data_IF_746070661741
#
_entry.id   IF_746070661741
#
_cell.length_a   1.000
_cell.length_b   1.000
_cell.length_c   1.000
_cell.angle_alpha   90.00
_cell.angle_beta   90.00
_cell.angle_gamma   90.00
#
_symmetry.space_group_name_H-M   'P 1'
#
loop_
_entity.id
_entity.type
_entity.pdbx_description
1 polymer ?
#
# COMPACT_ATOMS: atom_id res chain seq x y z
N UNK A 1 17.03 35.38 -1.79
CA UNK A 1 17.24 34.69 -2.98
C UNK A 1 17.88 33.54 -2.01
N UNK A 2 16.44 32.10 -2.30
CA UNK A 2 16.99 31.16 -1.85
C UNK A 2 18.25 30.78 -2.83
N UNK A 3 18.97 29.96 -2.35
CA UNK A 3 20.09 29.15 -3.53
C UNK A 3 19.27 27.98 -4.33
N UNK A 4 18.74 27.96 -4.93
CA UNK A 4 18.14 27.37 -5.88
C UNK A 4 19.17 26.14 -5.94
N UNK A 5 18.32 24.92 -4.67
CA UNK A 5 18.50 23.65 -5.18
C UNK A 5 19.01 22.83 -6.74
N UNK A 6 20.24 22.64 -7.12
CA UNK A 6 21.26 22.45 -8.09
C UNK A 6 20.38 20.86 -8.45
N UNK A 7 19.58 20.85 -9.37
CA UNK A 7 19.41 18.97 -9.50
C UNK A 7 20.78 18.33 -9.55
N UNK A 8 20.55 17.12 -9.67
CA UNK A 8 21.50 16.43 -9.46
C UNK A 8 22.39 16.14 -11.08
N UNK A 9 23.34 16.42 -11.14
CA UNK A 9 24.07 16.21 -12.62
C UNK A 9 23.25 15.17 -13.72
N UNK A 10 23.26 15.87 -14.74
CA UNK A 10 22.49 15.38 -16.24
C UNK A 10 23.20 13.71 -16.11
N UNK A 11 24.24 13.57 -16.17
CA UNK A 11 24.62 12.01 -16.00
C UNK A 11 24.26 10.96 -14.87
N UNK A 12 23.93 11.49 -13.63
CA UNK A 12 23.33 10.93 -12.57
C UNK A 12 21.94 10.97 -12.82
N UNK A 13 21.38 11.62 -13.35
CA UNK A 13 20.05 11.42 -13.97
C UNK A 13 19.67 10.34 -14.79
N UNK A 14 20.38 10.44 -15.71
CA UNK A 14 20.32 9.52 -17.05
C UNK A 14 20.80 8.02 -16.66
N UNK A 15 21.87 7.87 -15.87
CA UNK A 15 22.44 7.05 -15.06
C UNK A 15 20.94 6.18 -14.13
N UNK A 16 20.70 6.73 -13.62
CA UNK A 16 19.40 6.51 -12.42
C UNK A 16 18.17 6.33 -13.37
N UNK A 17 17.84 7.01 -14.41
CA UNK A 17 16.56 6.55 -15.54
C UNK A 17 17.13 5.55 -15.79
N UNK A 18 18.31 5.27 -16.50
CA UNK A 18 18.63 3.40 -16.99
C UNK A 18 18.16 2.52 -15.87
N UNK A 19 18.76 2.51 -14.72
CA UNK A 19 18.77 1.66 -13.44
C UNK A 19 17.40 1.12 -13.13
N UNK A 20 16.26 2.48 -13.16
CA UNK A 20 15.10 2.10 -12.51
C UNK A 20 14.42 1.84 -13.37
N UNK A 21 14.75 2.02 -14.84
CA UNK A 21 13.35 1.47 -16.12
C UNK A 21 14.29 0.43 -16.35
N UNK A 22 15.39 -0.25 -16.30
CA UNK A 22 15.62 -2.03 -16.42
C UNK A 22 15.66 -2.14 -15.44
N UNK A 23 14.76 -2.43 -13.95
CA UNK A 23 14.60 -2.82 -12.89
C UNK A 23 13.25 -2.48 -12.79
N UNK A 24 12.82 -2.52 -11.60
CA UNK A 24 11.37 -2.79 -11.19
C UNK A 24 10.96 -1.23 -10.59
N UNK A 25 11.40 -0.17 -11.27
CA UNK A 25 10.92 1.38 -11.01
C UNK A 25 11.65 1.87 -9.56
N UNK A 26 12.80 0.83 -8.89
CA UNK A 26 13.25 1.44 -7.30
C UNK A 26 12.68 1.61 -6.27
N UNK A 27 13.20 2.51 -5.35
CA UNK A 27 12.52 3.04 -4.53
C UNK A 27 11.75 4.15 -4.32
N UNK A 28 10.60 4.23 -3.64
CA UNK A 28 9.21 5.97 -4.03
C UNK A 28 10.48 6.58 -3.86
N UNK A 29 11.44 7.04 -2.84
CA UNK A 29 12.49 7.95 -3.02
C UNK A 29 12.89 8.16 -4.51
N UNK A 30 13.66 7.18 -5.10
CA UNK A 30 14.51 6.94 -6.28
C UNK A 30 13.81 7.31 -6.85
N UNK A 31 12.48 6.98 -7.59
CA UNK A 31 11.17 7.16 -8.68
C UNK A 31 11.02 8.63 -8.26
N UNK A 32 10.61 8.94 -7.30
CA UNK A 32 9.68 10.27 -7.40
C UNK A 32 11.02 11.59 -7.72
N UNK A 33 12.54 11.02 -7.42
CA UNK A 33 13.71 11.96 -7.20
C UNK A 33 13.82 12.40 -8.66
N UNK A 34 13.86 11.00 -9.73
CA UNK A 34 13.78 11.50 -10.60
C UNK A 34 12.90 11.87 -11.77
N UNK A 35 11.71 12.12 -11.14
CA UNK A 35 10.37 12.95 -12.12
C UNK A 35 11.06 14.03 -11.68
N UNK A 36 11.30 14.82 -10.19
CA UNK A 36 11.34 16.18 -9.88
C UNK A 36 12.56 16.49 -10.85
N UNK A 37 13.71 15.56 -10.91
CA UNK A 37 14.94 15.79 -11.50
C UNK A 37 14.71 16.11 -13.21
N UNK A 38 14.00 15.25 -13.61
CA UNK A 38 13.61 15.71 -15.19
C UNK A 38 12.94 16.93 -15.30
N UNK A 39 11.76 17.30 -14.24
CA UNK A 39 11.24 18.06 -14.65
C UNK A 39 11.70 19.95 -14.68
N UNK A 40 12.92 19.48 -13.73
CA UNK A 40 13.77 20.64 -12.88
C UNK A 40 14.62 21.29 -14.47
N UNK A 41 15.08 19.75 -14.99
CA UNK A 41 16.07 20.09 -15.99
C UNK A 41 15.54 20.41 -17.37
N UNK A 42 14.22 19.76 -17.70
CA UNK A 42 13.48 20.43 -18.85
C UNK A 42 12.75 21.76 -18.77
N UNK A 43 12.87 22.48 -17.59
CA UNK A 43 12.97 23.82 -17.16
C UNK A 43 14.10 24.49 -17.91
N UNK A 44 15.29 24.21 -17.31
CA UNK A 44 16.54 24.38 -16.59
C UNK A 44 17.54 24.86 -18.28
N UNK A 45 17.15 23.41 -18.90
CA UNK A 45 17.70 23.08 -20.15
C UNK A 45 17.46 21.82 -20.91
N UNK A 46 16.11 21.97 -22.29
CA UNK A 46 15.84 21.07 -21.87
C UNK A 46 16.48 19.98 -23.38
N UNK A 47 17.55 20.80 -24.27
CA UNK A 47 18.32 20.31 -25.02
C UNK A 47 19.51 19.36 -24.67
N UNK A 48 20.04 19.66 -23.46
CA UNK A 48 20.98 19.19 -22.67
C UNK A 48 20.29 17.51 -21.92
N UNK A 49 19.03 17.82 -21.44
CA UNK A 49 18.22 16.51 -21.09
C UNK A 49 17.99 15.65 -21.70
N UNK A 50 17.23 16.49 -22.94
CA UNK A 50 16.91 15.04 -24.21
C UNK A 50 18.36 14.34 -24.54
N UNK A 51 19.62 15.54 -24.93
CA UNK A 51 21.00 14.67 -25.51
C UNK A 51 21.05 13.56 -24.34
N UNK A 52 21.17 13.69 -22.79
CA UNK A 52 21.56 13.04 -22.18
C UNK A 52 20.72 11.74 -21.74
N UNK A 53 19.21 11.83 -22.38
CA UNK A 53 18.36 10.36 -22.00
C UNK A 53 18.26 9.73 -23.42
N UNK A 54 18.93 10.71 -24.46
CA UNK A 54 18.71 10.20 -25.93
C UNK A 54 19.10 8.26 -25.21
N UNK A 55 20.28 8.03 -24.80
CA UNK A 55 20.61 6.06 -24.98
C UNK A 55 19.46 5.83 -24.31
N UNK A 56 19.10 6.09 -23.34
CA UNK A 56 18.04 5.21 -22.30
C UNK A 56 16.90 4.98 -23.35
N UNK A 57 16.29 5.96 -23.92
CA UNK A 57 14.96 5.82 -25.22
C UNK A 57 15.52 4.87 -26.01
N UNK A 58 16.84 5.10 -26.80
CA UNK A 58 17.01 3.96 -27.94
C UNK A 58 17.17 2.52 -27.45
N UNK A 59 17.59 2.42 -26.13
CA UNK A 59 17.82 1.15 -25.51
C UNK A 59 16.43 0.51 -25.54
N UNK A 60 15.10 0.76 -25.44
CA UNK A 60 14.02 0.52 -25.28
C UNK A 60 13.27 0.92 -26.80
N UNK A 61 13.85 1.14 -27.29
CA UNK A 61 12.93 0.71 -28.87
C UNK A 61 11.99 -0.16 -29.58
N UNK A 62 11.06 0.42 -30.54
CA UNK A 62 9.89 -0.78 -30.73
C UNK A 62 9.01 -0.59 -29.95
N UNK A 63 8.86 -2.25 -29.92
CA UNK A 63 7.27 -2.60 -28.84
C UNK A 63 7.74 -2.91 -27.54
N UNK A 64 9.45 -2.90 -27.11
CA UNK A 64 9.31 -3.31 -25.69
C UNK A 64 9.35 -2.47 -25.10
N UNK A 65 8.33 -2.77 -23.56
CA UNK A 65 7.96 -2.03 -22.65
C UNK A 65 8.44 -2.80 -21.70
N UNK A 66 8.50 -2.40 -20.47
CA UNK A 66 8.70 -2.65 -19.26
C UNK A 66 7.51 -3.28 -18.75
N UNK A 67 8.12 -4.38 -18.26
CA UNK A 67 6.51 -5.33 -17.53
C UNK A 67 6.45 -4.93 -15.86
N UNK A 68 7.08 -4.10 -15.42
CA UNK A 68 6.34 -3.13 -13.93
C UNK A 68 6.14 -1.87 -14.59
N UNK A 69 4.61 -1.83 -14.01
CA UNK A 69 3.92 -0.20 -14.35
C UNK A 69 5.17 1.01 -13.75
N UNK A 70 5.39 0.49 -13.05
CA UNK A 70 6.36 1.87 -12.31
C UNK A 70 7.59 2.51 -13.66
N UNK A 71 8.59 0.94 -13.79
CA UNK A 71 9.85 1.28 -14.96
C UNK A 71 8.94 2.20 -16.16
N UNK A 72 7.45 1.25 -17.05
CA UNK A 72 6.76 1.90 -17.83
C UNK A 72 6.07 3.09 -17.64
N UNK A 73 6.04 3.78 -16.66
CA UNK A 73 5.63 5.01 -16.26
C UNK A 73 7.16 5.83 -16.50
N UNK A 74 8.27 5.66 -15.84
CA UNK A 74 9.36 6.20 -15.94
C UNK A 74 10.02 6.60 -17.22
N UNK A 75 9.78 5.36 -18.09
CA UNK A 75 9.91 5.33 -19.62
C UNK A 75 8.96 6.07 -20.21
N UNK A 76 8.01 6.37 -20.00
CA UNK A 76 6.77 7.44 -20.93
C UNK A 76 7.55 8.57 -21.07
N UNK A 77 7.86 9.31 -19.37
CA UNK A 77 8.02 10.73 -18.80
C UNK A 77 9.47 10.83 -19.51
N UNK A 78 10.29 9.95 -19.28
CA UNK A 78 12.10 10.06 -20.35
C UNK A 78 11.49 10.36 -21.45
N UNK A 79 10.77 9.24 -22.70
CA UNK A 79 10.68 9.46 -23.87
C UNK A 79 10.08 10.63 -24.45
N UNK A 80 8.98 11.40 -23.24
CA UNK A 80 8.38 13.03 -23.45
C UNK A 80 9.64 14.13 -23.11
N UNK A 81 10.87 13.59 -22.61
CA UNK A 81 11.33 14.40 -22.35
C UNK A 81 12.60 14.84 -22.80
N UNK A 82 12.78 13.14 -23.63
CA UNK A 82 14.07 13.24 -25.13
C UNK A 82 13.09 13.51 -26.43
N UNK A 83 12.02 13.35 -26.18
CA UNK A 83 10.74 13.86 -27.71
C UNK A 83 11.39 15.14 -28.16
N UNK A 84 10.60 15.89 -29.21
CA UNK A 84 10.73 17.03 -29.38
C UNK A 84 9.35 17.59 -29.23
N UNK A 85 9.10 18.91 -29.03
CA UNK A 85 8.07 20.03 -28.43
C UNK A 85 7.23 19.51 -29.64
N UNK A 86 6.10 19.49 -29.46
CA UNK A 86 4.55 19.12 -29.91
C UNK A 86 3.80 20.60 -29.81
N UNK A 87 3.26 21.06 -30.89
CA UNK A 87 2.54 22.09 -30.87
C UNK A 87 0.67 21.68 -30.55
N UNK A 88 0.16 22.32 -29.59
CA UNK A 88 -1.02 21.45 -28.56
C UNK A 88 -2.11 21.51 -29.94
N UNK A 89 -2.71 20.61 -30.32
CA UNK A 89 -3.75 20.51 -31.14
C UNK A 89 -5.12 20.76 -30.06
N UNK A 90 -6.02 21.40 -31.20
CA UNK A 90 -7.07 22.00 -30.01
C UNK A 90 -8.23 20.67 -29.78
N UNK A 91 -7.76 19.60 -30.12
CA UNK A 91 -8.59 18.45 -30.16
C UNK A 91 -7.83 17.37 -28.81
N UNK A 92 -7.02 17.85 -27.92
CA UNK A 92 -6.26 17.21 -27.18
C UNK A 92 -6.69 17.75 -25.44
N UNK A 93 -7.66 19.07 -25.87
CA UNK A 93 -8.50 19.36 -24.68
C UNK A 93 -9.84 18.61 -24.64
N UNK A 94 -10.28 17.81 -25.37
CA UNK A 94 -11.17 16.39 -24.73
C UNK A 94 -10.29 15.96 -23.68
N UNK A 95 -10.25 15.79 -22.32
CA UNK A 95 -10.78 14.40 -21.17
C UNK A 95 -11.91 14.14 -21.87
N UNK A 96 -11.48 13.06 -23.09
CA UNK A 96 -12.29 11.65 -23.27
C UNK A 96 -12.29 10.62 -22.29
N UNK A 97 -12.45 10.92 -21.11
CA UNK A 97 -12.49 9.29 -20.13
C UNK A 97 -13.18 8.76 -20.68
N UNK A 98 -12.79 7.70 -21.08
CA UNK A 98 -14.06 6.34 -21.17
C UNK A 98 -14.26 5.75 -19.36
N UNK A 99 -15.48 5.28 -20.22
CA UNK A 99 -16.21 4.66 -18.94
C UNK A 99 -15.10 3.87 -18.23
N UNK A 100 -14.30 3.05 -18.49
CA UNK A 100 -13.28 2.48 -17.77
C UNK A 100 -12.42 3.17 -17.13
N UNK A 101 -12.33 4.68 -17.03
CA UNK A 101 -11.57 5.51 -16.22
C UNK A 101 -11.95 5.63 -14.59
N UNK A 102 -13.09 4.90 -14.27
CA UNK A 102 -13.49 5.27 -13.18
C UNK A 102 -13.78 4.05 -12.02
N UNK A 103 -13.24 3.01 -12.69
CA UNK A 103 -13.42 1.29 -12.06
C UNK A 103 -12.43 1.84 -10.51
N UNK A 104 -13.38 1.21 -9.50
CA UNK A 104 -13.05 1.42 -8.40
C UNK A 104 -11.47 0.55 -7.91
N UNK A 105 -11.52 -0.16 -8.73
CA UNK A 105 -10.20 -1.41 -8.49
C UNK A 105 -9.02 -0.44 -8.93
N UNK A 106 -9.17 0.21 -9.65
CA UNK A 106 -7.58 1.17 -10.57
C UNK A 106 -7.72 2.29 -9.74
N UNK A 107 -8.20 2.81 -8.87
CA UNK A 107 -8.47 4.48 -8.97
C UNK A 107 -7.07 4.86 -7.74
N UNK A 108 -6.42 3.81 -7.21
CA UNK A 108 -4.95 4.67 -6.56
C UNK A 108 -4.24 4.49 -7.91
N UNK A 109 -4.03 3.80 -8.62
CA UNK A 109 -3.62 3.85 -10.29
C UNK A 109 -3.72 4.70 -10.90
N UNK A 110 -4.96 5.11 -11.13
CA UNK A 110 -5.63 6.13 -11.48
C UNK A 110 -4.77 7.55 -11.07
N UNK A 111 -4.69 7.86 -10.21
CA UNK A 111 -4.20 8.89 -9.68
C UNK A 111 -2.90 8.97 -9.82
N UNK A 112 -2.01 8.05 -9.48
CA UNK A 112 -0.43 8.42 -10.32
C UNK A 112 -0.61 8.54 -11.85
N UNK A 113 -1.35 7.61 -12.51
CA UNK A 113 -1.00 7.82 -13.94
C UNK A 113 -2.01 9.39 -14.66
N UNK A 114 -2.71 10.00 -13.64
CA UNK A 114 -3.19 11.00 -14.30
C UNK A 114 -2.13 12.20 -13.84
N UNK A 115 -1.30 12.13 -13.08
CA UNK A 115 0.13 12.97 -12.31
C UNK A 115 1.27 12.40 -13.39
N UNK A 116 1.54 11.36 -13.89
CA UNK A 116 2.33 11.01 -14.90
C UNK A 116 2.23 11.71 -16.58
N UNK A 117 0.38 11.25 -16.55
CA UNK A 117 0.05 12.21 -17.87
C UNK A 117 0.16 13.64 -18.03
N UNK A 118 -0.20 14.50 -17.11
CA UNK A 118 0.57 15.77 -16.96
C UNK A 118 1.77 16.32 -17.25
N UNK A 119 2.65 15.42 -15.88
CA UNK A 119 4.14 15.25 -16.53
C UNK A 119 4.56 15.22 -17.95
N UNK A 120 4.10 14.33 -18.51
CA UNK A 120 3.78 13.89 -20.27
C UNK A 120 3.73 14.98 -20.76
N UNK A 121 2.41 15.56 -20.61
CA UNK A 121 1.78 16.56 -21.36
C UNK A 121 3.16 18.14 -21.10
N UNK A 122 3.67 18.29 -19.90
CA UNK A 122 4.00 19.66 -19.77
C UNK A 122 5.46 19.50 -20.73
N UNK A 123 6.35 18.45 -20.53
CA UNK A 123 7.27 17.82 -21.58
C UNK A 123 6.97 17.73 -22.78
N UNK A 124 6.24 17.55 -23.44
CA UNK A 124 6.00 17.09 -24.77
C UNK A 124 5.61 18.60 -25.14
N UNK A 125 4.60 19.61 -24.58
CA UNK A 125 4.10 21.32 -25.34
C UNK A 125 5.21 21.75 -24.39
N UNK A 126 6.57 21.35 -23.94
CA UNK A 126 7.69 22.59 -23.44
C UNK A 126 7.12 23.49 -22.33
N UNK A 127 5.80 23.21 -21.78
CA UNK A 127 5.00 23.70 -20.39
C UNK A 127 6.49 23.53 -19.55
N UNK A 128 6.65 24.66 -18.85
CA UNK A 128 7.65 24.48 -17.43
C UNK A 128 7.27 24.80 -16.03
N UNK A 129 7.69 24.37 -15.09
CA UNK A 129 6.50 24.23 -13.46
C UNK A 129 8.33 24.34 -13.25
N UNK A 130 8.29 24.97 -11.88
CA UNK A 130 9.44 25.01 -11.00
C UNK A 130 10.09 23.81 -10.02
N UNK A 131 9.01 22.75 -10.24
CA UNK A 131 8.96 21.64 -9.43
C UNK A 131 8.38 20.43 -9.61
N UNK A 132 8.07 19.71 -8.89
CA UNK A 132 6.53 19.13 -8.77
C UNK A 132 6.86 19.03 -7.03
N UNK A 133 5.07 19.68 -6.65
CA UNK A 133 4.74 19.74 -5.82
C UNK A 133 4.50 18.37 -4.56
N UNK A 134 4.11 17.52 -5.51
CA UNK A 134 4.21 15.72 -5.18
C UNK A 134 5.46 14.74 -4.89
N UNK A 135 6.44 15.79 -5.07
CA UNK A 135 7.75 14.76 -4.53
C UNK A 135 7.61 14.60 -2.91
N UNK A 136 7.78 13.37 -2.36
CA UNK A 136 7.50 12.91 -1.03
C UNK A 136 9.00 14.14 -0.49
N UNK A 137 8.22 14.57 0.78
CA UNK A 137 9.30 14.95 2.20
C UNK A 137 10.22 13.88 2.72
N UNK A 138 9.42 12.49 2.51
CA UNK A 138 9.53 11.34 3.76
C UNK A 138 10.14 10.25 3.24
N UNK A 139 10.48 9.17 2.87
CA UNK A 139 10.77 7.76 2.62
C UNK A 139 9.04 7.02 2.71
N UNK A 140 8.67 7.05 2.97
CA UNK A 140 6.89 6.98 3.17
C UNK A 140 6.26 7.31 1.98
N UNK A 141 6.43 7.91 1.59
CA UNK A 141 5.69 9.05 0.23
C UNK A 141 5.21 9.68 1.24
N UNK A 142 4.91 10.29 2.28
CA UNK A 142 4.33 11.55 2.73
C UNK A 142 5.13 13.32 2.13
N UNK A 143 4.13 14.16 2.25
CA UNK A 143 4.65 15.69 2.13
C UNK A 143 4.81 16.08 3.00
N UNK A 144 5.43 16.53 3.55
CA UNK A 144 5.36 17.70 4.55
C UNK A 144 4.34 19.05 4.70
N UNK A 145 3.70 19.34 5.38
CA UNK A 145 3.12 20.38 5.36
C UNK A 145 3.63 21.87 4.93
N UNK A 146 4.65 21.90 5.74
CA UNK A 146 5.35 23.07 5.41
C UNK A 146 6.15 23.03 4.31
N UNK A 147 6.44 22.02 3.41
CA UNK A 147 7.43 21.95 2.20
C UNK A 147 6.26 22.04 1.48
N UNK A 148 5.01 21.59 1.46
CA UNK A 148 4.22 21.41 0.28
C UNK A 148 3.81 23.45 0.03
N UNK A 149 3.60 23.99 1.28
CA UNK A 149 3.30 25.52 1.16
C UNK A 149 4.64 26.31 0.53
N UNK A 150 5.97 25.94 1.05
CA UNK A 150 7.30 26.41 0.98
C UNK A 150 7.37 26.32 -0.88
N UNK A 151 6.87 24.53 -1.33
CA UNK A 151 6.87 24.55 -2.90
C UNK A 151 6.05 25.64 -3.88
N UNK A 152 4.74 25.93 -3.13
CA UNK A 152 4.04 26.62 -3.62
C UNK A 152 4.43 28.10 -3.73
N UNK A 153 4.85 28.59 -2.52
CA UNK A 153 5.27 29.89 -2.67
C UNK A 153 6.64 30.05 -3.72
N UNK A 154 7.25 29.23 -3.94
CA UNK A 154 8.22 29.35 -4.93
C UNK A 154 7.75 29.20 -6.56
N UNK A 155 6.20 28.81 -6.64
CA UNK A 155 5.44 28.78 -7.74
C UNK A 155 4.61 30.15 -8.00
N UNK A 156 4.41 30.70 -6.86
CA UNK A 156 4.29 31.95 -6.77
C UNK A 156 4.98 33.04 -7.46
N UNK A 157 6.63 32.65 -6.89
CA UNK A 157 7.23 34.30 -7.05
C UNK A 157 7.41 34.02 -8.26
N UNK A 158 7.50 32.54 -9.29
CA UNK A 158 7.78 32.84 -10.64
C UNK A 158 6.72 32.91 -11.21
N UNK A 159 5.32 33.06 -10.96
CA UNK A 159 4.35 33.36 -11.55
C UNK A 159 4.24 31.83 -12.23
N UNK A 160 4.07 30.61 -11.53
CA UNK A 160 3.54 29.33 -12.30
C UNK A 160 2.35 28.79 -11.39
N UNK A 161 1.78 28.15 -12.32
CA UNK A 161 0.62 27.69 -11.59
C UNK A 161 0.44 26.08 -11.59
N UNK A 162 0.28 25.68 -10.82
CA UNK A 162 0.39 23.85 -10.15
C UNK A 162 -0.74 23.68 -11.48
N UNK A 163 -0.67 22.22 -11.65
CA UNK A 163 -1.22 21.09 -12.41
C UNK A 163 -1.80 20.72 -11.11
N UNK A 164 -3.25 20.44 -11.38
CA UNK A 164 -4.01 19.49 -11.00
C UNK A 164 -3.96 18.64 -10.43
N UNK A 165 -3.60 17.37 -11.21
CA UNK A 165 -3.08 16.29 -10.52
C UNK A 165 -1.72 16.20 -9.83
N UNK A 166 -0.55 17.04 -10.41
CA UNK A 166 0.07 16.85 -9.09
C UNK A 166 0.13 17.65 -8.02
N UNK A 167 -0.60 18.74 -8.24
CA UNK A 167 -1.51 19.17 -6.71
C UNK A 167 -2.45 18.24 -5.79
N UNK A 168 -2.80 17.61 -6.68
CA UNK A 168 -4.15 16.53 -5.98
C UNK A 168 -3.46 15.77 -5.63
N UNK A 169 -2.28 15.26 -6.05
CA UNK A 169 -1.60 14.03 -5.49
C UNK A 169 -0.60 14.49 -4.23
N UNK A 170 -0.13 15.58 -4.40
CA UNK A 170 0.34 16.17 -2.85
C UNK A 170 -0.25 16.53 -1.90
N UNK A 171 -1.63 17.05 -2.40
CA UNK A 171 -2.84 17.03 -1.24
C UNK A 171 -2.78 15.81 -0.56
N UNK A 172 -3.01 14.74 -1.12
CA UNK A 172 -3.31 13.49 -0.90
C UNK A 172 -2.31 12.54 -0.40
N UNK A 173 -0.74 13.45 -0.28
CA UNK A 173 0.20 12.99 0.73
C UNK A 173 0.53 13.71 1.97
N UNK A 174 -0.13 14.45 2.10
CA UNK A 174 0.04 15.85 2.86
C UNK A 174 -0.96 15.95 3.98
N UNK A 175 -0.82 16.06 4.94
CA UNK A 175 -1.62 16.00 6.34
C UNK A 175 -1.93 14.65 6.79
N UNK A 176 -1.95 13.60 7.86
CA UNK A 176 -2.77 12.65 8.80
C UNK A 176 -3.69 13.33 9.89
N UNK A 177 -3.87 14.44 9.51
CA UNK A 177 -3.98 15.15 11.00
C UNK A 177 -4.01 16.61 10.23
N UNK A 178 -4.56 17.79 11.14
CA UNK A 178 -4.31 19.32 10.83
C UNK A 178 -3.53 19.46 11.35
N UNK A 179 -2.68 20.19 10.62
CA UNK A 179 -1.45 21.03 10.41
C UNK A 179 -1.14 22.32 11.34
N UNK A 180 -0.04 22.51 11.51
CA UNK A 180 0.22 23.83 12.16
C UNK A 180 -0.60 24.55 11.80
N UNK A 181 -1.01 25.96 12.55
CA UNK A 181 -2.22 26.93 12.31
C UNK A 181 -0.70 27.95 11.70
N UNK A 182 0.41 28.20 11.39
CA UNK A 182 1.56 28.90 11.06
C UNK A 182 1.71 28.87 9.74
N UNK A 183 1.70 26.89 9.30
CA UNK A 183 1.45 26.62 8.11
C UNK A 183 0.23 26.77 7.31
N UNK A 184 -0.61 26.86 8.07
CA UNK A 184 -2.20 27.30 7.41
C UNK A 184 -2.21 28.66 6.89
N UNK A 185 -1.90 29.36 7.75
CA UNK A 185 -1.93 30.74 7.59
C UNK A 185 -0.99 31.04 6.45
N UNK A 186 0.40 30.66 6.38
CA UNK A 186 1.16 31.06 5.25
C UNK A 186 -0.06 30.16 3.63
N UNK A 187 -0.13 29.22 4.02
CA UNK A 187 -1.33 28.76 3.19
C UNK A 187 -2.26 29.49 2.20
N UNK A 188 -2.72 30.20 3.39
CA UNK A 188 -4.16 30.97 3.39
C UNK A 188 -3.63 32.38 2.57
N UNK A 189 -2.44 32.73 3.04
CA UNK A 189 -1.90 34.34 2.40
C UNK A 189 -0.85 33.85 1.39
N UNK A 190 -0.95 33.06 0.68
CA UNK A 190 -0.73 32.88 -1.07
C UNK A 190 -1.86 33.01 -2.09
N UNK A 191 -0.96 34.00 -2.34
CA UNK A 191 -2.14 34.91 -4.14
C UNK A 191 -2.13 33.92 -5.13
N UNK A 192 -1.88 32.85 -4.66
CA UNK A 192 -1.96 31.20 -5.97
C UNK A 192 -3.81 31.33 -5.68
N UNK A 193 -4.64 30.89 -6.87
CA UNK A 193 -5.94 30.88 -6.45
C UNK A 193 -6.37 29.39 -5.45
N UNK A 194 -5.48 28.37 -5.56
CA UNK A 194 -5.10 27.45 -4.97
C UNK A 194 -5.16 27.66 -3.25
N UNK A 195 -4.68 28.68 -3.04
CA UNK A 195 -3.99 29.12 -1.36
C UNK A 195 -5.21 28.38 -0.16
N UNK A 196 -6.34 29.37 -0.53
CA UNK A 196 -7.28 29.02 0.44
C UNK A 196 -7.75 27.94 0.29
N UNK A 197 -8.10 27.23 -0.35
CA UNK A 197 -8.29 25.74 -0.84
C UNK A 197 -7.20 24.88 0.05
N UNK A 198 -6.05 25.05 0.01
CA UNK A 198 -5.05 24.43 0.44
C UNK A 198 -5.04 24.40 2.08
N UNK A 199 -4.92 26.04 2.25
CA UNK A 199 -5.37 26.44 3.67
C UNK A 199 -6.49 25.29 4.39
N UNK A 200 -7.89 25.01 4.13
CA UNK A 200 -8.83 24.47 4.20
C UNK A 200 -8.39 22.99 4.73
N UNK A 201 -7.63 22.69 3.58
CA UNK A 201 -7.26 21.08 3.30
C UNK A 201 -6.21 20.97 4.59
N UNK A 202 -5.39 21.54 4.67
CA UNK A 202 -4.15 21.09 6.02
C UNK A 202 -4.96 21.52 7.21
N UNK A 203 -6.56 22.23 7.71
CA UNK A 203 -7.01 22.48 8.70
C UNK A 203 -7.84 21.60 8.98
N UNK A 204 -8.04 20.81 7.86
CA UNK A 204 -9.54 20.01 8.27
C UNK A 204 -8.42 18.56 8.21
N UNK A 205 -6.87 18.66 8.22
CA UNK A 205 -5.93 17.41 8.50
C UNK A 205 -6.22 16.51 6.88
N UNK A 206 -6.47 17.36 5.89
CA UNK A 206 -6.21 16.00 4.71
C UNK A 206 -7.42 15.08 4.76
N UNK A 207 -7.17 14.20 3.71
CA UNK A 207 -8.97 13.58 3.32
C UNK A 207 -9.11 12.51 4.76
N UNK A 208 -10.25 12.13 4.51
CA UNK A 208 -10.99 11.85 6.25
C UNK A 208 -10.69 10.55 5.98
N UNK A 209 -10.58 9.57 6.85
CA UNK A 209 -10.49 7.82 7.00
C UNK A 209 -11.74 7.25 6.89
N UNK A 210 -12.05 6.71 5.72
CA UNK A 210 -13.45 6.42 5.24
C UNK A 210 -13.75 5.03 6.45
N UNK A 211 -14.88 4.76 6.36
CA UNK A 211 -15.40 3.47 7.13
C UNK A 211 -15.29 2.60 6.55
N UNK A 212 -15.06 1.12 7.20
CA UNK A 212 -14.61 -0.24 6.37
C UNK A 212 -16.03 -0.94 6.59
N UNK A 213 -15.92 -1.81 5.77
CA UNK A 213 -17.08 -2.73 5.74
C UNK A 213 -16.44 -4.29 5.26
N UNK A 214 -16.59 -5.30 5.99
CA UNK A 214 -16.09 -6.62 5.90
C UNK A 214 -16.93 -7.64 5.52
N UNK A 215 -16.80 -7.70 4.04
CA UNK A 215 -17.39 -8.64 3.40
C UNK A 215 -16.78 -9.82 3.35
N UNK A 216 -17.43 -10.61 3.06
CA UNK A 216 -17.09 -12.31 2.70
C UNK A 216 -17.78 -12.70 1.76
N UNK A 217 -16.78 -13.19 0.51
CA UNK A 217 -17.23 -14.03 -0.39
C UNK A 217 -18.17 -14.98 -0.76
N UNK A 218 -19.16 -14.76 -0.92
CA UNK A 218 -20.36 -15.92 -1.02
C UNK A 218 -19.86 -17.05 -1.78
N UNK A 219 -19.80 -18.42 -1.26
CA UNK A 219 -19.84 -19.66 -2.29
C UNK A 219 -19.48 -20.56 -0.96
N UNK A 220 -19.04 -21.93 -2.32
CA UNK A 220 -18.68 -23.30 -1.68
C UNK A 220 -17.46 -23.19 -1.82
N UNK A 221 -16.31 -23.97 -0.98
CA UNK A 221 -14.93 -23.61 -1.36
C UNK A 221 -14.85 -24.29 -3.04
N UNK A 222 -13.85 -23.73 -3.58
CA UNK A 222 -14.18 -24.13 -4.97
C UNK A 222 -12.72 -23.46 -5.81
N UNK A 223 -12.30 -24.31 -6.68
CA UNK A 223 -10.96 -23.72 -7.31
C UNK A 223 -11.33 -22.70 -8.06
N UNK A 224 -10.36 -21.76 -8.56
CA UNK A 224 -10.86 -20.91 -9.56
C UNK A 224 -10.30 -21.31 -10.95
N UNK A 225 -11.23 -21.15 -11.83
CA UNK A 225 -11.87 -21.87 -13.07
C UNK A 225 -12.32 -20.48 -13.97
N UNK A 226 -11.50 -20.73 -15.07
CA UNK A 226 -11.79 -19.91 -16.66
C UNK A 226 -13.41 -19.57 -16.57
N UNK A 227 -14.37 -20.95 -16.45
CA UNK A 227 -15.53 -21.35 -16.62
C UNK A 227 -16.55 -20.43 -15.51
N UNK A 228 -15.73 -20.16 -14.45
CA UNK A 228 -16.67 -19.80 -12.83
C UNK A 228 -16.44 -18.60 -12.15
N UNK A 229 -15.52 -17.95 -13.49
CA UNK A 229 -14.99 -16.52 -12.85
C UNK A 229 -14.03 -16.63 -11.85
N UNK A 230 -13.68 -15.63 -11.16
CA UNK A 230 -12.55 -14.95 -9.81
C UNK A 230 -13.11 -15.37 -8.75
N UNK A 231 -14.24 -16.18 -8.85
CA UNK A 231 -14.49 -16.20 -7.39
C UNK A 231 -14.60 -17.40 -7.05
N UNK A 232 -13.74 -17.67 -5.48
CA UNK A 232 -13.72 -18.42 -4.91
C UNK A 232 -14.41 -19.24 -3.35
N UNK A 233 -15.28 -18.38 -3.39
CA UNK A 233 -15.99 -18.59 -2.56
C UNK A 233 -15.54 -18.60 -0.81
N UNK A 234 -14.27 -18.56 -0.62
CA UNK A 234 -13.59 -18.72 0.80
C UNK A 234 -12.69 -17.40 0.97
N UNK A 235 -12.78 -15.99 0.58
CA UNK A 235 -12.12 -15.22 0.75
C UNK A 235 -13.35 -14.46 1.80
N UNK A 236 -12.45 -13.94 2.59
CA UNK A 236 -12.57 -12.35 3.30
C UNK A 236 -12.29 -10.89 2.52
N UNK A 237 -12.80 -9.80 2.26
CA UNK A 237 -12.51 -8.82 1.71
C UNK A 237 -13.15 -7.71 2.31
N UNK A 238 -12.19 -6.36 2.42
CA UNK A 238 -12.92 -5.11 2.64
C UNK A 238 -12.88 -4.37 1.90
N UNK A 239 -14.30 -3.90 1.60
CA UNK A 239 -14.92 -2.87 1.44
C UNK A 239 -14.57 -1.54 1.84
N UNK A 240 -14.60 0.23 1.21
CA UNK A 240 -14.69 1.01 2.26
C UNK A 240 -15.83 1.99 1.73
N UNK A 241 -16.31 2.91 2.55
CA UNK A 241 -17.43 3.74 2.49
C UNK A 241 -16.54 4.91 1.20
N UNK A 242 -17.83 5.60 0.74
CA UNK A 242 -17.68 6.69 -0.28
C UNK A 242 -17.11 8.20 0.44
N UNK A 243 -16.09 8.85 -0.42
CA UNK A 243 -15.86 9.78 0.47
C UNK A 243 -15.99 11.21 -0.02
N UNK A 244 -16.04 11.82 0.76
CA UNK A 244 -16.68 13.62 0.30
C UNK A 244 -15.41 14.19 -0.42
N UNK A 245 -15.85 15.50 -1.10
CA UNK A 245 -14.80 16.16 -1.67
C UNK A 245 -14.06 15.74 -2.93
N UNK A 246 -15.13 14.63 -3.75
CA UNK A 246 -14.23 14.63 -5.04
C UNK A 246 -14.12 15.11 -6.15
N UNK A 247 -15.06 16.34 -6.06
CA UNK A 247 -15.08 17.86 -6.75
C UNK A 247 -14.11 18.69 -6.88
N UNK A 248 -13.35 18.37 -6.05
CA UNK A 248 -11.90 19.30 -5.08
C UNK A 248 -10.94 18.76 -6.43
N UNK A 249 -11.07 17.67 -6.64
CA UNK A 249 -9.86 16.79 -7.99
C UNK A 249 -10.27 16.58 -8.67
N UNK A 250 -9.10 16.83 -9.76
CA UNK A 250 -9.33 16.25 -11.01
C UNK A 250 -10.01 15.04 -11.22
N UNK A 251 -10.73 14.93 -12.43
CA UNK A 251 -11.72 13.72 -12.97
C UNK A 251 -11.38 12.33 -12.25
N UNK A 252 -10.47 12.15 -13.32
CA UNK A 252 -9.60 10.95 -12.75
C UNK A 252 -9.42 10.49 -11.52
N UNK A 253 -9.72 11.26 -10.55
CA UNK A 253 -9.12 10.53 -9.25
C UNK A 253 -10.76 10.53 -8.83
N UNK A 254 -11.95 10.41 -9.18
CA UNK A 254 -13.07 10.54 -8.65
C UNK A 254 -13.37 9.38 -8.12
N UNK A 255 -12.57 8.08 -8.99
CA UNK A 255 -12.81 6.80 -8.21
C UNK A 255 -12.40 6.35 -7.35
N UNK A 256 -11.37 7.39 -6.65
CA UNK A 256 -10.60 7.20 -5.13
C UNK A 256 -12.08 7.77 -4.52
N UNK A 257 -12.68 8.55 -4.51
CA UNK A 257 -13.88 8.78 -3.78
C UNK A 257 -15.23 8.00 -4.01
N UNK A 258 -14.94 6.48 -4.51
CA UNK A 258 -16.27 5.97 -4.57
C UNK A 258 -16.52 4.93 -3.71
N UNK A 259 -17.27 4.82 -3.04
CA UNK A 259 -17.35 3.35 -1.82
C UNK A 259 -16.51 2.27 -2.31
N UNK A 260 -15.55 1.48 -2.32
CA UNK A 260 -15.29 0.16 -2.90
C UNK A 260 -16.07 -0.78 -2.33
N UNK A 261 -16.60 -1.93 -3.43
CA UNK A 261 -17.23 -2.85 -2.97
C UNK A 261 -16.32 -3.91 -3.96
N UNK A 262 -16.23 -4.68 -2.67
CA UNK A 262 -14.61 -5.79 -3.39
C UNK A 262 -15.17 -6.96 -4.06
N UNK A 263 -16.79 -7.44 -4.37
CA UNK A 263 -17.38 -8.10 -5.29
C UNK A 263 -17.71 -8.23 -5.96
N UNK A 264 -18.36 -6.65 -6.68
CA UNK A 264 -18.13 -6.32 -8.62
C UNK A 264 -17.23 -7.01 -9.11
N UNK A 265 -18.08 -8.04 -9.89
CA UNK A 265 -17.07 -8.31 -11.02
C UNK A 265 -16.51 -7.61 -11.89
N UNK A 266 -14.98 -7.18 -11.82
CA UNK A 266 -14.30 -6.54 -12.62
C UNK A 266 -13.56 -7.49 -13.30
N UNK A 267 -12.79 -7.23 -14.87
CA UNK A 267 -11.75 -8.07 -15.24
C UNK A 267 -10.86 -6.81 -15.08
N UNK A 268 -10.16 -5.95 -14.60
CA UNK A 268 -9.20 -4.86 -14.12
C UNK A 268 -8.50 -5.55 -12.29
N UNK A 269 -9.16 -6.50 -12.18
CA UNK A 269 -8.68 -7.90 -10.90
C UNK A 269 -7.63 -8.55 -10.90
N UNK A 270 -7.93 -8.89 -12.79
CA UNK A 270 -6.69 -9.65 -13.33
C UNK A 270 -5.59 -8.96 -13.94
N UNK A 271 -5.57 -7.69 -13.46
CA UNK A 271 -4.49 -6.93 -13.72
C UNK A 271 -3.68 -6.69 -12.41
N UNK A 272 -1.59 -7.01 -12.40
CA UNK A 272 -1.19 -7.16 -11.44
C UNK A 272 -0.94 -5.44 -11.34
N UNK A 273 -1.47 -4.87 -10.06
CA UNK A 273 -1.27 -4.08 -9.44
C UNK A 273 -0.62 -3.35 -8.29
N UNK A 274 -0.09 -4.76 -7.69
CA UNK A 274 0.44 -4.41 -6.20
C UNK A 274 1.86 -4.24 -6.25
N UNK A 275 2.26 -2.94 -5.91
CA UNK A 275 3.20 -2.39 -6.25
C UNK A 275 3.22 -1.33 -5.18
N UNK A 276 4.65 -0.86 -4.78
CA UNK A 276 5.27 -0.41 -3.60
C UNK A 276 4.87 1.03 -3.62
N UNK A 277 5.08 1.56 -5.13
CA UNK A 277 4.36 3.06 -5.53
C UNK A 277 2.99 3.25 -5.17
N UNK A 278 2.10 2.27 -5.40
CA UNK A 278 0.04 2.32 -4.80
C UNK A 278 0.15 3.04 -3.41
N UNK A 279 1.40 2.55 -2.10
CA UNK A 279 1.18 2.27 -0.94
C UNK A 279 1.82 3.81 -0.71
N UNK A 280 2.67 4.38 -1.60
CA UNK A 280 3.14 5.74 -1.52
C UNK A 280 1.96 6.89 -2.18
N UNK A 281 1.02 6.50 -3.24
CA UNK A 281 0.00 7.09 -3.43
C UNK A 281 -0.55 7.94 -2.56
N UNK A 282 -0.80 7.30 -1.53
CA UNK A 282 -1.82 7.18 -0.16
C UNK A 282 -1.28 7.22 1.34
N UNK A 283 -0.24 7.60 1.98
CA UNK A 283 0.22 7.29 2.73
C UNK A 283 -0.31 7.66 4.20
N UNK A 284 -1.18 8.02 4.07
CA UNK A 284 -2.49 8.37 5.30
C UNK A 284 -3.33 7.77 5.08
N UNK A 285 -3.57 6.83 3.88
CA UNK A 285 -4.89 5.78 3.50
C UNK A 285 -4.41 4.56 3.12
N UNK A 286 -3.19 4.27 4.32
CA UNK A 286 -3.22 2.22 3.71
C UNK A 286 -3.99 1.55 3.94
N UNK A 287 -4.99 1.62 4.59
CA UNK A 287 -6.25 1.26 4.85
C UNK A 287 -7.55 1.04 3.20
N UNK A 288 -7.69 2.17 2.10
CA UNK A 288 -7.65 2.31 1.25
C UNK A 288 -7.52 1.87 0.08
N UNK A 289 -5.79 1.38 0.28
CA UNK A 289 -4.52 0.89 -0.80
C UNK A 289 -4.84 -0.57 -0.43
N UNK A 290 -5.01 -0.82 0.71
CA UNK A 290 -4.87 -2.56 0.83
C UNK A 290 -6.50 -2.98 1.04
N UNK A 291 -7.48 -2.62 0.89
CA UNK A 291 -8.88 -3.07 0.90
C UNK A 291 -9.01 -3.29 -1.49
N UNK A 292 -8.04 -2.10 -1.79
CA UNK A 292 -8.55 -2.28 -3.61
C UNK A 292 -7.67 -3.82 -3.37
N UNK A 293 -6.24 -4.24 -2.90
CA UNK A 293 -5.23 -5.00 -3.31
C UNK A 293 -5.51 -6.15 -2.80
N UNK A 294 -6.67 -6.87 -1.85
CA UNK A 294 -7.15 -7.88 -1.04
C UNK A 294 -7.07 -8.97 -2.05
N UNK A 295 -8.03 -8.72 -3.18
CA UNK A 295 -8.39 -10.01 -3.78
C UNK A 295 -6.73 -10.37 -4.52
N UNK A 296 -5.78 -9.70 -5.40
CA UNK A 296 -4.94 -9.77 -5.33
C UNK A 296 -3.70 -10.67 -4.44
N UNK A 297 -4.01 -9.89 -3.49
CA UNK A 297 -2.80 -10.17 -2.00
C UNK A 297 -3.33 -11.98 -1.45
N UNK A 298 -4.25 -11.92 -1.34
CA UNK A 298 -5.69 -13.08 -1.71
C UNK A 298 -4.91 -14.33 -2.30
N UNK A 299 -4.94 -13.71 -3.49
CA UNK A 299 -4.65 -15.01 -4.75
C UNK A 299 -3.26 -15.52 -4.75
N UNK A 300 -2.17 -14.82 -3.83
CA UNK A 300 -1.02 -15.62 -3.67
C UNK A 300 -1.15 -16.47 -2.60
N UNK A 301 -2.27 -17.28 -1.79
CA UNK A 301 -2.28 -17.89 -0.25
C UNK A 301 -3.53 -19.17 -1.18
N UNK A 302 -4.28 -18.46 -2.14
CA UNK A 302 -5.21 -19.86 -2.72
C UNK A 302 -5.46 -20.20 -4.42
N UNK A 303 -4.51 -19.14 -5.36
CA UNK A 303 -4.42 -19.54 -6.49
C UNK A 303 -3.11 -19.24 -7.42
N UNK A 304 -2.63 -19.85 -6.25
CA UNK A 304 -1.36 -19.58 -7.02
C UNK A 304 -0.66 -18.19 -7.65
N UNK A 305 -1.53 -17.06 -7.28
CA UNK A 305 -0.64 -16.12 -7.74
C UNK A 305 0.36 -15.80 -8.01
N UNK A 306 1.14 -14.65 -8.69
CA UNK A 306 2.28 -14.07 -8.83
C UNK A 306 2.43 -13.41 -6.92
N UNK A 307 3.81 -13.47 -6.82
CA UNK A 307 3.79 -12.60 -5.25
C UNK A 307 4.42 -11.53 -5.28
N UNK A 308 4.06 -10.35 -4.72
CA UNK A 308 4.68 -8.92 -4.58
C UNK A 308 4.90 -8.57 -3.20
N UNK A 309 6.42 -9.07 -2.85
CA UNK A 309 6.72 -9.07 -1.81
C UNK A 309 7.39 -7.44 -1.12
N UNK A 310 7.69 -6.71 -2.16
CA UNK A 310 7.81 -5.11 -1.98
C UNK A 310 6.57 -4.30 -1.30
N UNK A 311 5.39 -5.12 -1.67
CA UNK A 311 4.09 -4.49 -1.44
C UNK A 311 3.63 -4.33 0.37
N UNK A 312 3.84 -5.40 0.76
CA UNK A 312 3.26 -5.20 2.56
C UNK A 312 4.21 -4.66 2.99
N UNK A 313 5.79 -4.66 2.87
CA UNK A 313 6.46 -3.92 3.86
C UNK A 313 5.91 -2.30 3.66
N UNK A 314 5.81 -2.09 1.94
CA UNK A 314 5.65 -1.05 2.19
C UNK A 314 4.16 0.22 2.83
N UNK A 315 3.09 -1.19 2.73
CA UNK A 315 2.29 -0.86 3.52
C UNK A 315 2.45 -0.49 5.12
N UNK A 316 3.44 -1.55 5.77
CA UNK A 316 3.09 -1.15 6.88
C UNK A 316 4.05 0.02 7.34
N UNK A 317 4.53 0.53 6.13
CA UNK A 317 5.71 1.93 6.69
C UNK A 317 4.93 2.62 6.42
N UNK A 318 3.75 2.74 5.80
CA UNK A 318 2.73 3.92 5.69
C UNK A 318 2.40 4.80 6.80
N UNK A 319 2.48 6.23 7.23
CA UNK A 319 2.16 6.78 8.80
C UNK A 319 0.66 6.82 8.84
N UNK A 320 -0.10 6.29 7.95
CA UNK A 320 -1.87 5.83 8.50
C UNK A 320 -2.24 5.33 8.91
N UNK A 321 -3.31 5.27 9.79
CA UNK A 321 -3.67 4.02 11.01
C UNK A 321 -3.96 2.55 9.73
N UNK A 322 -3.58 1.66 10.64
CA UNK A 322 -3.61 0.01 10.21
C UNK A 322 -4.71 0.12 10.65
N UNK A 323 -5.86 -0.72 9.95
CA UNK A 323 -7.08 -1.46 10.26
C UNK A 323 -7.40 -2.79 9.68
N UNK A 324 -8.64 -2.93 9.08
CA UNK A 324 -9.15 -4.62 8.94
C UNK A 324 -8.42 -5.06 7.84
N UNK A 325 -8.19 -3.81 6.49
CA UNK A 325 -8.15 -3.98 5.08
C UNK A 325 -6.61 -4.69 5.44
N UNK A 326 -5.31 -3.67 6.29
CA UNK A 326 -3.97 -3.92 6.22
C UNK A 326 -3.78 -5.04 6.98
N UNK A 327 -4.62 -5.69 8.12
CA UNK A 327 -4.24 -7.01 8.95
C UNK A 327 -4.33 -7.97 8.08
N UNK A 328 -5.93 -8.11 7.36
CA UNK A 328 -6.44 -8.95 6.64
C UNK A 328 -5.28 -9.19 5.18
N UNK A 329 -4.63 -8.01 4.47
CA UNK A 329 -3.67 -8.52 3.76
C UNK A 329 -2.54 -9.00 4.53
N UNK A 330 -2.20 -8.88 5.77
CA UNK A 330 -1.21 -9.56 6.43
C UNK A 330 -1.20 -10.66 6.73
N UNK A 331 -2.43 -11.27 7.13
CA UNK A 331 -3.12 -12.22 7.08
C UNK A 331 -3.16 -13.26 5.99
N UNK A 332 -3.82 -12.64 4.91
CA UNK A 332 -3.40 -13.16 3.47
C UNK A 332 -2.12 -13.74 3.19
N UNK A 333 -1.10 -12.67 3.35
CA UNK A 333 0.65 -12.62 2.96
C UNK A 333 1.63 -13.66 4.28
N UNK A 334 1.02 -13.52 5.31
CA UNK A 334 1.75 -14.39 6.58
C UNK A 334 1.22 -15.96 5.77
N UNK A 335 0.05 -16.38 4.41
CA UNK A 335 -0.31 -17.64 4.83
C UNK A 335 0.06 -18.02 3.02
N UNK A 336 0.94 -17.00 2.81
CA UNK A 336 1.03 -16.89 1.19
C UNK A 336 2.12 -18.01 0.88
N UNK A 337 1.78 -18.75 -0.51
CA UNK A 337 2.40 -19.72 -1.28
C UNK A 337 3.76 -19.34 -1.02
N UNK A 338 4.41 -17.91 -2.17
CA UNK A 338 5.64 -18.29 -2.60
C UNK A 338 6.16 -17.53 -1.06
N UNK A 339 7.72 -18.24 -0.81
CA UNK A 339 8.55 -17.91 0.55
C UNK A 339 8.88 -16.06 0.55
N UNK A 340 9.31 -15.67 -0.81
CA UNK A 340 9.19 -14.20 -0.44
C UNK A 340 8.32 -13.28 0.06
N UNK A 341 6.84 -13.56 -0.17
CA UNK A 341 6.03 -12.63 0.21
C UNK A 341 5.72 -13.19 1.60
N UNK A 342 5.84 -14.50 1.97
CA UNK A 342 5.76 -14.33 3.32
C UNK A 342 7.10 -14.00 4.35
N UNK A 343 7.94 -14.17 3.74
CA UNK A 343 8.66 -13.00 4.34
C UNK A 343 8.45 -12.02 4.25
N UNK A 344 8.29 -10.82 3.65
CA UNK A 344 8.00 -9.68 3.40
C UNK A 344 7.01 -9.38 4.30
N UNK A 345 5.30 -10.43 4.61
CA UNK A 345 4.34 -10.16 5.31
C UNK A 345 4.79 -10.19 6.86
N UNK A 346 6.20 -11.25 7.29
CA UNK A 346 6.59 -11.39 8.81
C UNK A 346 7.51 -9.63 9.08
N UNK A 347 8.35 -9.44 7.87
CA UNK A 347 8.72 -7.93 7.85
C UNK A 347 8.00 -7.02 8.63
N UNK A 348 6.88 -6.84 7.64
CA UNK A 348 5.24 -6.03 7.65
C UNK A 348 4.66 -6.21 9.24
N UNK A 349 4.57 -7.18 9.67
CA UNK A 349 4.33 -7.31 10.77
C UNK A 349 4.74 -6.71 11.91
N UNK A 350 6.42 -6.94 12.10
CA UNK A 350 7.64 -6.70 12.83
C UNK A 350 7.78 -5.02 12.84
N UNK A 351 7.51 -4.59 11.46
CA UNK A 351 7.43 -3.12 11.19
C UNK A 351 5.85 -2.84 12.15
N UNK A 352 4.68 -2.90 11.60
CA UNK A 352 3.60 -2.48 12.07
C UNK A 352 3.88 -2.60 13.92
N UNK A 353 4.65 -3.96 14.28
CA UNK A 353 5.12 -3.83 15.89
C UNK A 353 5.24 -2.97 16.33
N UNK A 354 6.90 -2.59 15.59
CA UNK A 354 7.24 -1.69 16.49
C UNK A 354 6.86 -0.46 16.23
N UNK A 355 6.40 -0.05 15.04
CA UNK A 355 5.50 1.38 15.21
C UNK A 355 4.26 1.42 16.01
N UNK A 356 3.88 0.35 16.70
CA UNK A 356 2.25 0.56 17.55
C UNK A 356 1.10 0.25 16.57
N UNK A 357 1.45 -0.28 15.50
CA UNK A 357 0.03 -0.60 14.41
C UNK A 357 -0.23 -1.99 14.29
N UNK A 358 0.13 -2.51 15.09
CA UNK A 358 -0.46 -3.89 15.06
C UNK A 358 -1.23 -4.00 15.87
N UNK A 359 -2.27 -5.00 15.67
CA UNK A 359 -3.88 -4.84 16.17
C UNK A 359 -3.49 -6.44 16.21
N UNK A 360 -2.91 -7.02 17.44
CA UNK A 360 -2.82 -8.27 17.42
C UNK A 360 -4.20 -9.36 17.58
N UNK A 361 -4.86 -8.34 18.18
CA UNK A 361 -5.92 -9.58 18.42
C UNK A 361 -6.87 -9.18 17.01
N UNK A 362 -7.05 -8.15 16.03
CA UNK A 362 -7.76 -8.56 15.02
C UNK A 362 -7.08 -9.51 14.08
N UNK A 363 -5.81 -9.71 14.47
CA UNK A 363 -4.99 -10.37 12.91
C UNK A 363 -4.96 -11.95 13.34
N UNK A 364 -5.23 -11.38 14.66
CA UNK A 364 -4.93 -13.23 15.25
C UNK A 364 -6.84 -14.14 14.71
N UNK A 365 -7.59 -13.21 14.67
CA UNK A 365 -9.13 -13.20 14.80
C UNK A 365 -9.66 -13.71 13.39
N UNK A 366 -8.62 -13.11 12.35
CA UNK A 366 -8.62 -12.79 10.83
C UNK A 366 -8.13 -14.24 9.99
N UNK A 367 -6.63 -14.83 10.66
CA UNK A 367 -5.57 -15.46 10.74
C UNK A 367 -6.71 -16.62 11.07
N UNK A 368 -7.71 -16.74 12.34
CA UNK A 368 -8.07 -18.00 12.68
C UNK A 368 -9.14 -18.47 11.38
N UNK A 369 -10.09 -17.49 11.38
CA UNK A 369 -11.19 -17.51 10.46
C UNK A 369 -10.79 -17.74 9.16
N UNK A 370 -9.88 -17.44 8.38
CA UNK A 370 -9.45 -17.89 6.84
C UNK A 370 -8.38 -19.31 6.78
N UNK A 371 -8.28 -19.56 8.32
CA UNK A 371 -7.53 -21.22 8.18
C UNK A 371 -9.03 -22.24 8.56
N UNK A 372 -10.03 -21.84 9.05
CA UNK A 372 -11.42 -22.19 9.91
C UNK A 372 -12.30 -22.09 8.02
N UNK A 373 -12.05 -20.90 7.10
CA UNK A 373 -12.51 -21.10 5.38
C UNK A 373 -12.05 -21.79 4.93
N UNK A 374 -10.62 -22.86 4.57
CA UNK A 374 -9.78 -23.29 4.34
C UNK A 374 -8.94 -22.71 3.31
N UNK A 375 -9.09 -21.71 3.57
CA UNK A 375 -8.19 -20.69 2.61
C UNK A 375 -6.91 -20.56 2.59
N UNK A 376 -6.29 -20.30 4.36
CA UNK A 376 -4.89 -20.23 5.06
C UNK A 376 -4.60 -22.08 5.15
N UNK A 377 -3.42 -22.45 5.04
CA UNK A 377 -2.98 -23.77 5.65
C UNK A 377 -2.41 -23.26 7.20
N UNK A 378 -2.72 -23.97 8.18
CA UNK A 378 -2.57 -24.03 9.45
C UNK A 378 -1.14 -24.06 9.68
N UNK A 379 -0.35 -24.94 9.46
CA UNK A 379 0.71 -25.38 9.13
C UNK A 379 1.95 -23.83 8.51
N UNK A 380 1.07 -23.43 7.64
CA UNK A 380 2.05 -22.32 7.07
C UNK A 380 2.12 -21.21 7.92
N UNK A 381 0.90 -20.66 8.37
CA UNK A 381 0.41 -19.67 8.98
C UNK A 381 1.47 -19.60 10.46
N UNK A 382 1.62 -20.90 10.76
CA UNK A 382 2.34 -21.21 12.33
C UNK A 382 4.09 -21.01 11.92
N UNK A 383 4.76 -21.78 10.58
CA UNK A 383 5.71 -21.04 10.23
C UNK A 383 6.24 -19.50 10.29
N UNK A 384 5.65 -18.92 9.38
CA UNK A 384 5.57 -17.59 9.16
C UNK A 384 5.49 -16.65 10.99
N UNK A 385 4.77 -17.51 12.07
CA UNK A 385 4.37 -16.59 12.87
C UNK A 385 5.67 -17.28 14.27
N UNK A 386 6.26 -18.29 13.58
CA UNK A 386 7.46 -18.61 14.37
C UNK A 386 8.54 -17.97 14.02
N UNK A 387 8.70 -17.55 12.41
CA UNK A 387 9.65 -16.71 12.16
C UNK A 387 9.83 -15.34 13.03
N UNK A 388 8.60 -14.37 12.73
CA UNK A 388 8.30 -13.40 13.48
C UNK A 388 8.69 -13.50 14.78
N UNK A 389 8.28 -14.90 15.66
CA UNK A 389 8.41 -14.74 17.02
C UNK A 389 10.02 -14.90 17.32
N UNK A 390 10.81 -15.12 15.95
CA UNK A 390 12.31 -15.49 16.45
C UNK A 390 12.78 -13.99 16.61
N UNK A 391 12.08 -12.70 15.96
CA UNK A 391 12.50 -11.37 16.31
C UNK A 391 11.60 -10.48 17.39
N UNK A 392 10.48 -11.25 17.83
CA UNK A 392 9.78 -10.13 18.61
C UNK A 392 8.44 -11.24 19.25
N UNK A 393 8.73 -12.19 20.78
CA UNK A 393 7.60 -13.02 20.88
C UNK A 393 6.22 -11.81 21.51
N UNK A 394 6.20 -10.65 21.99
CA UNK A 394 5.34 -10.04 22.31
C UNK A 394 4.97 -9.53 21.23
N UNK A 395 5.52 -9.29 19.94
CA UNK A 395 4.52 -8.48 19.19
C UNK A 395 3.35 -10.10 18.80
N UNK A 396 4.01 -11.29 18.90
CA UNK A 396 3.61 -12.06 17.89
C UNK A 396 2.21 -12.98 19.38
N UNK A 397 2.78 -13.41 20.37
CA UNK A 397 1.49 -13.72 21.58
C UNK A 397 0.41 -13.30 21.40
N UNK A 398 -0.29 -12.02 21.29
CA UNK A 398 -1.40 -11.48 21.13
C UNK A 398 -1.99 -11.92 19.71
N UNK A 399 -1.59 -12.09 18.78
CA UNK A 399 -2.49 -12.89 17.26
C UNK A 399 -2.54 -14.17 17.90
N UNK A 400 -1.59 -14.97 18.54
CA UNK A 400 -1.28 -16.58 18.84
C UNK A 400 -2.86 -16.36 20.11
N UNK A 401 -3.38 -15.79 21.13
CA UNK A 401 -3.89 -15.58 22.19
C UNK A 401 -5.40 -16.00 21.16
N UNK A 402 -5.54 -14.44 20.33
CA UNK A 402 -6.44 -14.15 19.53
C UNK A 402 -7.04 -15.31 18.70
N UNK A 403 -6.18 -16.32 17.97
CA UNK A 403 -6.37 -17.14 17.13
C UNK A 403 -6.98 -19.12 17.51
N UNK A 404 -6.32 -18.95 19.15
CA UNK A 404 -6.50 -20.16 19.55
C UNK A 404 -7.90 -20.50 20.26
N UNK A 405 -9.11 -19.23 20.53
CA UNK A 405 -10.07 -19.96 20.80
C UNK A 405 -11.10 -20.38 19.88
N UNK A 406 -10.62 -19.53 18.34
CA UNK A 406 -11.44 -20.32 17.56
C UNK A 406 -11.33 -21.84 16.95
N UNK A 407 -9.86 -21.69 17.05
CA UNK A 407 -9.12 -23.11 16.07
C UNK A 407 -9.73 -24.32 17.10
N UNK A 408 -9.55 -23.66 18.65
CA UNK A 408 -9.66 -25.08 19.74
C UNK A 408 -11.26 -25.26 19.50
N UNK A 409 -11.91 -24.58 19.34
CA UNK A 409 -13.84 -24.86 19.18
C UNK A 409 -13.86 -25.43 18.39
N UNK A 410 -13.49 -25.11 17.44
CA UNK A 410 -13.52 -26.18 16.57
C UNK A 410 -13.44 -27.41 16.25
N UNK A 411 -12.34 -27.71 17.08
CA UNK A 411 -11.96 -28.89 17.49
C UNK A 411 -13.22 -29.75 18.28
N UNK A 412 -12.95 -28.97 18.65
CA UNK A 412 -14.09 -29.42 20.53
C UNK A 412 -16.07 -29.69 19.28
N UNK A 413 -16.22 -29.09 18.65
CA UNK A 413 -17.08 -29.22 17.65
C UNK A 413 -16.97 -30.47 16.51
N UNK A 414 -16.09 -30.62 16.56
CA UNK A 414 -15.86 -32.09 15.57
C UNK A 414 -15.16 -31.55 14.19
N UNK A 415 -15.43 -29.77 13.92
CA UNK A 415 -15.19 -29.38 13.06
C UNK A 415 -13.94 -29.70 12.55
N UNK A 416 -12.66 -29.58 13.21
CA UNK A 416 -11.56 -29.99 12.93
C UNK A 416 -11.16 -31.45 13.83
N UNK A 417 -10.37 -32.03 12.78
CA UNK A 417 -10.00 -33.11 13.63
C UNK A 417 -8.95 -33.15 14.88
N UNK A 418 -8.30 -32.45 14.74
CA UNK A 418 -7.61 -32.37 15.90
C UNK A 418 -6.43 -30.95 16.00
N UNK A 419 -6.19 -30.86 17.48
CA UNK A 419 -5.64 -29.42 17.99
C UNK A 419 -3.86 -29.40 16.99
N UNK A 420 -3.73 -28.40 16.72
CA UNK A 420 -1.87 -28.04 16.06
C UNK A 420 -1.46 -27.66 16.96
N UNK A 421 -0.29 -29.01 17.28
CA UNK A 421 0.54 -28.82 18.74
C UNK A 421 1.91 -27.90 18.12
N UNK A 422 2.26 -27.56 16.91
CA UNK A 422 3.22 -26.99 16.67
C UNK A 422 3.14 -25.42 17.16
N UNK A 423 1.52 -25.03 16.95
CA UNK A 423 1.23 -23.74 17.17
C UNK A 423 0.63 -23.62 18.72
N UNK A 424 0.32 -24.41 18.95
CA UNK A 424 0.03 -24.49 20.91
C UNK A 424 1.46 -24.69 21.87
N UNK A 425 2.47 -24.97 20.90
CA UNK A 425 4.04 -25.09 21.23
C UNK A 425 4.59 -23.18 21.20
N UNK A 426 4.50 -22.83 20.20
CA UNK A 426 4.68 -21.73 19.77
C UNK A 426 4.27 -20.47 20.70
N UNK A 427 2.59 -20.98 21.09
CA UNK A 427 1.78 -20.07 22.10
C UNK A 427 2.56 -20.31 23.62
N UNK A 428 2.95 -21.41 23.66
CA UNK A 428 3.99 -20.72 24.68
C UNK A 428 4.99 -20.77 24.97
N UNK A 429 5.91 -21.20 23.87
CA UNK A 429 6.98 -20.38 23.75
C UNK A 429 6.73 -19.02 24.21
N UNK A 430 5.95 -18.23 23.08
CA UNK A 430 5.50 -16.67 23.38
C UNK A 430 5.46 -16.30 24.26
N UNK A 431 4.14 -16.91 25.25
CA UNK A 431 4.19 -16.52 25.97
C UNK A 431 4.79 -16.54 27.72
N UNK A 432 5.43 -17.51 27.20
CA UNK A 432 6.67 -17.48 28.26
C UNK A 432 7.90 -16.39 27.66
N UNK A 433 8.25 -15.99 26.93
CA UNK A 433 9.15 -15.02 26.18
C UNK A 433 9.16 -14.06 26.35
N UNK A 434 7.65 -13.80 26.72
CA UNK A 434 6.75 -12.01 27.11
C UNK A 434 6.20 -12.23 28.26
N UNK A 435 6.39 -13.22 29.03
CA UNK A 435 5.56 -13.50 30.37
C UNK A 435 4.26 -13.15 30.43
N UNK A 436 3.74 -13.25 29.54
CA UNK A 436 1.68 -13.56 29.40
C UNK A 436 1.46 -14.17 30.36
N UNK A 437 0.27 -13.69 30.92
CA UNK A 437 -0.83 -13.85 32.10
C UNK A 437 -1.83 -13.76 31.26
N UNK A 438 -3.09 -14.37 32.10
CA UNK A 438 -4.43 -15.02 31.84
C UNK A 438 -4.92 -15.85 31.68
N UNK A 439 -6.18 -16.34 31.04
CA UNK A 439 -6.98 -17.56 30.93
C UNK A 439 -7.62 -17.71 29.44
N UNK A 440 -6.94 -19.07 28.92
CA UNK A 440 -7.78 -18.69 27.73
C UNK A 440 -8.91 -20.49 27.60
N UNK A 441 -10.06 -20.49 27.98
CA UNK A 441 -11.02 -21.26 28.46
C UNK A 441 -10.71 -22.44 27.65
N UNK A 442 -10.66 -22.18 26.01
CA UNK A 442 -10.46 -23.54 25.09
C UNK A 442 -8.94 -24.50 25.44
N UNK A 443 -8.12 -23.69 25.81
CA UNK A 443 -7.00 -23.78 26.38
C UNK A 443 -6.87 -24.78 27.76
N UNK A 444 -7.48 -24.45 28.54
CA UNK A 444 -8.06 -24.69 29.68
C UNK A 444 -8.73 -25.97 29.80
N UNK A 445 -9.79 -26.17 28.86
CA UNK A 445 -10.51 -27.43 28.75
C UNK A 445 -9.80 -28.24 28.18
N UNK A 446 -8.49 -28.37 26.47
CA UNK A 446 -7.95 -29.04 26.02
C UNK A 446 -7.10 -29.72 27.36
N UNK A 447 -6.22 -28.59 28.11
CA UNK A 447 -5.37 -29.29 29.35
C UNK A 447 -6.01 -30.53 30.24
N UNK A 448 -6.93 -29.87 30.27
CA UNK A 448 -8.33 -30.70 31.70
C UNK A 448 -8.60 -31.96 31.17
N UNK A 449 -7.81 -32.16 29.83
CA UNK A 449 -8.13 -33.90 28.97
C UNK A 449 -7.99 -34.88 29.93
N UNK A 450 -7.89 -35.78 30.12
CA UNK A 450 -7.44 -37.37 30.34
C UNK A 450 -6.37 -37.88 29.61
N UNK A 451 -5.41 -38.15 29.47
CA UNK A 451 -3.99 -38.88 28.68
C UNK A 451 -3.06 -38.06 28.35
N UNK A 452 -1.95 -38.65 27.64
CA UNK A 452 -0.80 -38.26 27.76
C UNK A 452 -0.16 -37.42 26.10
N UNK A 453 -1.14 -37.40 25.43
CA UNK A 453 -0.92 -36.49 24.15
C UNK A 453 -0.48 -35.22 23.80
N UNK A 454 0.80 -35.13 22.76
CA UNK A 454 1.20 -34.14 22.39
C UNK A 454 0.63 -32.42 23.15
N UNK A 455 -0.68 -32.81 22.45
CA UNK A 455 -1.48 -31.23 22.31
C UNK A 455 -1.53 -30.89 23.65
N UNK A 456 -2.56 -32.24 24.81
CA UNK A 456 -2.84 -32.35 25.76
C UNK A 456 -1.32 -31.37 26.37
N UNK A 457 -0.16 -31.66 26.75
CA UNK A 457 1.16 -31.69 26.85
C UNK A 457 1.14 -29.94 26.98
N UNK A 458 1.13 -29.63 25.84
CA UNK A 458 1.68 -28.47 25.16
C UNK A 458 0.40 -27.39 25.77
N UNK A 459 -0.98 -27.86 25.73
CA UNK A 459 -1.48 -26.75 26.15
C UNK A 459 -1.84 -26.97 27.71
N UNK A 460 -1.40 -27.88 28.44
CA UNK A 460 -1.02 -27.81 29.88
C UNK A 460 0.15 -26.43 30.26
N UNK A 461 1.12 -27.21 29.23
CA UNK A 461 2.09 -26.16 29.28
C UNK A 461 1.87 -24.07 29.06
N UNK A 462 1.12 -24.28 28.35
CA UNK A 462 0.89 -22.68 27.78
C UNK A 462 0.02 -22.49 29.27
N UNK A 463 -0.97 -23.06 29.41
CA UNK A 463 -1.89 -22.81 30.83
C UNK A 463 -0.71 -22.96 31.74
N UNK A 464 -0.15 -23.31 32.63
CA UNK A 464 0.82 -23.01 33.63
C UNK A 464 1.95 -21.88 33.24
N UNK A 465 2.25 -21.60 32.15
CA UNK A 465 3.05 -19.99 31.72
C UNK A 465 2.12 -19.10 31.84
N UNK A 466 0.65 -19.22 31.65
CA UNK A 466 -0.39 -17.94 31.61
C UNK A 466 -0.75 -18.09 32.98
N UNK A 467 -0.39 -18.69 33.84
CA UNK A 467 -1.09 -18.79 35.60
C UNK A 467 0.35 -18.12 36.26
N UNK A 468 1.20 -18.25 35.50
CA UNK A 468 2.64 -17.74 36.25
C UNK A 468 2.91 -18.71 37.06
N UNK A 469 3.04 -20.23 37.04
CA UNK A 469 3.42 -21.22 37.33
C UNK A 469 4.63 -21.57 36.96
N UNK A 470 6.04 -21.09 37.43
CA UNK A 470 7.13 -22.34 36.28
C UNK A 470 7.20 -23.19 36.15
N UNK A 471 7.73 -23.86 34.90
CA UNK A 471 7.50 -25.33 35.30
C UNK A 471 8.17 -25.91 35.47
#
# INVERSE_FOLDING_TARGET
MAEEAVPAPLAVVAGSAAELIDGDGGTVTAYEALLDAVVRWARRDRAALAEALRPVVERWGGVHQPRVRAAARLLAVVRCAAGPVEERAVADRREAGSWLETCQHEAVLHVVGARIAEICGWLRHGETVPMLLATPSRADGAVDPYDLVMRLTEYEQEGARPGPADLGQALLRCCGGPADEDVVRAAAELALPEGPRIAAWLRAGGLPQPGAAVVREPGAPQRPSRRYGARVGRRVLVGTEPLDGRGDFPRRFWSLFRGFEPLIGCNHLLLGHRERHAAAALPWHPEIVAARLLTEVAATADQDGAGSPEFLPALAQSPGPAGPAVHLALAYGLGARPDADREAAVEALLVLAAQGGLEGVLLGGELARLVLLGTLRLPVVTESLARAAGAGAGAVWPVLAAMLPGLLAAVQSGAVARPHVPLLALAADCAQGCAARGTVAEVDALAARPGSAQSVREARRLRDVLAGRRP
#
